data_IF_684630272425
#
_entry.id   IF_684630272425
#
_cell.length_a   1.000
_cell.length_b   1.000
_cell.length_c   1.000
_cell.angle_alpha   90.00
_cell.angle_beta   90.00
_cell.angle_gamma   90.00
#
_symmetry.space_group_name_H-M   'P 1'
#
loop_
_entity.id
_entity.type
_entity.pdbx_description
1 polymer ?
#
# COMPACT_ATOMS: atom_id res chain seq x y z
N UNK A 1 1.79 12.90 -5.51
CA UNK A 1 1.05 13.54 -4.88
C UNK A 1 0.21 13.82 -6.63
N UNK A 2 -0.79 13.25 -7.13
CA UNK A 2 -1.53 13.78 -8.46
C UNK A 2 -2.47 14.99 -8.34
N UNK A 3 -2.09 15.97 -8.09
CA UNK A 3 -3.26 17.35 -7.61
C UNK A 3 -4.62 17.23 -9.13
N UNK A 4 -4.12 17.05 -10.32
CA UNK A 4 -5.05 16.69 -11.33
C UNK A 4 -6.33 15.85 -11.05
N UNK A 5 -5.90 14.64 -10.65
CA UNK A 5 -6.83 13.56 -10.35
C UNK A 5 -7.61 13.82 -9.11
N UNK A 6 -6.87 14.55 -7.88
CA UNK A 6 -7.80 15.43 -6.89
C UNK A 6 -8.71 16.28 -7.22
N UNK A 7 -8.33 17.34 -7.76
CA UNK A 7 -9.34 18.53 -8.62
C UNK A 7 -10.27 17.59 -9.72
N UNK A 8 -10.11 16.48 -10.25
CA UNK A 8 -11.25 16.12 -11.13
C UNK A 8 -12.27 15.13 -9.95
N UNK A 9 -11.61 14.66 -9.41
CA UNK A 9 -12.46 14.29 -8.72
C UNK A 9 -13.50 14.77 -7.61
N UNK A 10 -12.94 15.73 -6.91
CA UNK A 10 -14.11 16.65 -6.21
C UNK A 10 -14.55 17.45 -7.51
N UNK A 11 -14.24 18.05 -8.41
CA UNK A 11 -15.12 18.74 -9.36
C UNK A 11 -16.63 17.23 -9.94
N UNK A 12 -16.06 16.21 -9.76
CA UNK A 12 -17.50 15.58 -10.37
C UNK A 12 -17.92 14.71 -9.15
N UNK A 13 -17.57 15.24 -7.84
CA UNK A 13 -18.39 14.88 -6.62
C UNK A 13 -18.24 13.03 -6.13
N UNK A 14 -16.91 12.58 -6.28
CA UNK A 14 -16.83 10.73 -6.42
C UNK A 14 -16.31 10.78 -5.06
N UNK A 15 -16.21 9.73 -4.89
CA UNK A 15 -15.50 8.83 -3.30
C UNK A 15 -14.73 8.02 -4.15
N UNK A 16 -13.71 7.36 -3.49
CA UNK A 16 -12.89 6.88 -3.66
C UNK A 16 -13.50 5.57 -4.03
N UNK A 17 -14.23 5.01 -3.29
CA UNK A 17 -15.62 3.68 -3.67
C UNK A 17 -16.24 3.90 -5.18
N UNK A 18 -16.20 5.22 -5.08
CA UNK A 18 -17.45 4.68 -6.61
C UNK A 18 -16.36 4.97 -7.87
N UNK A 19 -15.11 5.63 -7.56
CA UNK A 19 -14.46 4.83 -8.96
C UNK A 19 -13.66 3.86 -8.62
N UNK A 20 -13.44 3.37 -7.72
CA UNK A 20 -12.77 2.15 -7.53
C UNK A 20 -14.11 0.95 -7.94
N UNK A 21 -15.46 1.29 -7.80
CA UNK A 21 -16.39 -0.08 -8.42
C UNK A 21 -16.55 0.09 -9.54
N UNK A 22 -15.78 1.90 -10.47
CA UNK A 22 -16.11 1.94 -11.93
C UNK A 22 -14.96 1.13 -12.43
N UNK A 23 -14.03 1.28 -12.15
CA UNK A 23 -12.62 0.49 -12.43
C UNK A 23 -12.23 -0.75 -12.05
N UNK A 24 -13.27 -0.72 -11.75
CA UNK A 24 -13.08 -2.87 -10.84
C UNK A 24 -11.53 -2.48 -10.42
N UNK A 25 -11.63 -1.76 -9.32
CA UNK A 25 -10.33 -1.81 -8.48
C UNK A 25 -10.70 -1.37 -6.62
N UNK A 26 -9.95 -1.80 -5.87
CA UNK A 26 -9.55 -1.67 -4.49
C UNK A 26 -10.04 -0.04 -3.92
N UNK A 27 -10.52 0.03 -3.12
CA UNK A 27 -10.91 1.71 -2.79
C UNK A 27 -9.62 2.49 -2.82
N UNK A 28 -9.18 1.73 -1.92
CA UNK A 28 -7.21 1.81 -0.80
C UNK A 28 -6.45 2.37 -2.40
N UNK A 29 -6.64 1.06 -3.00
CA UNK A 29 -5.70 0.89 -4.16
C UNK A 29 -5.83 1.99 -4.84
N UNK A 30 -7.31 2.82 -5.19
CA UNK A 30 -7.55 3.72 -5.95
C UNK A 30 -6.93 5.25 -5.49
N UNK A 31 -7.26 5.02 -3.99
CA UNK A 31 -6.21 6.44 -3.33
C UNK A 31 -4.70 6.38 -3.22
N UNK A 32 -4.01 5.14 -3.27
CA UNK A 32 -2.71 4.75 -3.26
C UNK A 32 -2.50 5.64 -5.00
N UNK A 33 -3.23 5.50 -5.82
CA UNK A 33 -2.88 6.02 -7.02
C UNK A 33 -3.15 7.73 -6.84
N UNK A 34 -3.73 8.27 -6.18
CA UNK A 34 -3.95 9.51 -6.17
C UNK A 34 -2.48 10.15 -5.49
N UNK A 35 -2.07 9.21 -4.21
CA UNK A 35 -1.07 9.47 -3.47
C UNK A 35 0.03 9.45 -4.01
N UNK A 36 0.07 8.72 -5.44
CA UNK A 36 1.72 8.45 -6.09
C UNK A 36 2.52 7.10 -5.55
N UNK A 37 1.33 6.23 -4.97
CA UNK A 37 1.74 5.39 -3.96
C UNK A 37 1.76 4.06 -5.06
N UNK A 38 1.12 3.98 -5.71
CA UNK A 38 0.29 2.75 -6.81
C UNK A 38 0.30 3.12 -7.89
N UNK A 39 1.22 2.10 -8.44
CA UNK A 39 1.08 2.07 -10.21
C UNK A 39 0.08 1.85 -11.23
N UNK A 40 -0.68 2.53 -11.88
CA UNK A 40 -1.87 2.21 -12.69
C UNK A 40 -1.29 1.48 -14.06
N UNK A 41 -1.99 0.60 -14.83
CA UNK A 41 -1.66 0.00 -16.10
C UNK A 41 -1.98 0.77 -17.01
N UNK A 42 -2.25 0.88 -18.26
CA UNK A 42 -2.73 1.37 -19.47
C UNK A 42 -4.38 1.50 -19.36
N UNK A 43 -4.76 0.23 -18.74
CA UNK A 43 -6.33 0.05 -18.89
C UNK A 43 -6.82 0.81 -17.49
N UNK A 44 -6.21 0.86 -16.44
CA UNK A 44 -6.76 1.67 -15.89
C UNK A 44 -6.79 3.11 -15.50
N UNK A 45 -5.65 3.92 -16.66
CA UNK A 45 -5.44 5.09 -17.01
C UNK A 45 -6.42 5.61 -18.06
N UNK A 46 -6.99 4.56 -18.78
CA UNK A 46 -7.69 4.92 -19.87
C UNK A 46 -9.82 4.87 -19.12
N UNK A 47 -9.74 3.75 -18.15
CA UNK A 47 -10.72 4.15 -17.78
C UNK A 47 -10.52 5.46 -16.68
N UNK A 48 -9.74 5.77 -15.80
CA UNK A 48 -9.69 6.81 -15.39
C UNK A 48 -9.39 8.20 -15.88
N UNK A 49 -9.09 8.35 -16.99
CA UNK A 49 -9.55 9.17 -18.04
C UNK A 49 -10.69 9.62 -18.44
N UNK A 50 -11.46 8.88 -18.57
CA UNK A 50 -13.35 8.78 -19.00
C UNK A 50 -13.97 9.28 -17.93
N UNK A 51 -13.61 8.52 -16.82
CA UNK A 51 -14.81 8.75 -15.66
C UNK A 51 -14.12 10.10 -15.31
N UNK A 52 -12.92 10.57 -14.97
CA UNK A 52 -12.41 12.06 -14.53
C UNK A 52 -12.72 12.87 -15.97
N UNK A 53 -13.30 12.35 -16.72
CA UNK A 53 -12.69 13.65 -17.89
C UNK A 53 -11.45 14.49 -18.21
N UNK A 54 -10.11 13.53 -17.92
CA UNK A 54 -9.24 13.74 -17.92
C UNK A 54 -8.65 13.58 -19.07
N UNK A 55 -8.03 14.59 -20.30
CA UNK A 55 -7.18 13.53 -21.34
C UNK A 55 -5.83 12.73 -21.04
N UNK A 56 -6.46 11.66 -21.40
CA UNK A 56 -5.61 10.42 -21.74
C UNK A 56 -4.66 10.20 -21.63
N UNK A 57 -3.42 11.09 -22.62
CA UNK A 57 -2.49 11.87 -22.61
C UNK A 57 -1.48 12.16 -21.78
N UNK A 58 -2.17 12.98 -20.39
CA UNK A 58 -1.78 14.04 -19.63
C UNK A 58 -1.37 12.67 -18.79
N UNK A 59 -2.35 11.38 -18.05
CA UNK A 59 -2.40 11.00 -17.04
C UNK A 59 -1.44 9.38 -17.45
N UNK A 60 -0.92 9.42 -19.08
CA UNK A 60 -0.03 8.49 -19.79
C UNK A 60 1.28 9.23 -19.18
N UNK A 61 1.56 10.50 -19.56
CA UNK A 61 2.59 11.29 -19.26
C UNK A 61 3.41 11.09 -18.15
N UNK A 62 1.92 11.27 -17.01
CA UNK A 62 2.46 11.34 -15.80
C UNK A 62 2.62 10.29 -14.83
N UNK A 63 1.74 8.93 -15.13
CA UNK A 63 1.91 8.23 -14.26
C UNK A 63 1.73 6.69 -14.97
N UNK A 64 1.83 7.06 -16.73
CA UNK A 64 1.70 5.57 -17.45
C UNK A 64 3.06 5.11 -18.58
N UNK A 65 4.57 6.28 -17.98
CA UNK A 65 5.22 5.63 -18.52
C UNK A 65 5.95 4.47 -18.37
N UNK A 66 6.46 3.55 -19.33
CA UNK A 66 7.53 2.44 -18.82
C UNK A 66 8.06 2.88 -17.98
N UNK A 67 8.98 4.29 -18.36
CA UNK A 67 10.17 4.71 -17.16
C UNK A 67 9.64 4.86 -15.73
N UNK A 68 8.37 5.62 -15.60
CA UNK A 68 7.98 6.02 -14.60
C UNK A 68 7.50 4.84 -13.80
N UNK A 69 8.24 4.72 -12.31
CA UNK A 69 8.00 4.05 -11.40
C UNK A 69 7.59 4.74 -9.79
N UNK A 70 6.64 4.55 -9.33
CA UNK A 70 6.23 5.36 -7.85
C UNK A 70 7.21 5.32 -7.20
N UNK A 71 7.82 6.66 -6.58
CA UNK A 71 8.16 6.80 -5.22
C UNK A 71 7.76 6.74 -4.52
N UNK A 72 7.52 5.40 -3.45
CA UNK A 72 6.71 4.69 -2.43
C UNK A 72 7.58 5.24 -1.25
N UNK A 73 6.56 5.66 0.10
CA UNK A 73 6.96 6.14 0.91
C UNK A 73 7.01 7.42 0.85
N UNK A 74 7.75 7.72 2.40
CA UNK A 74 8.05 9.62 2.28
C UNK A 74 7.10 10.88 2.07
N UNK A 75 5.41 9.93 1.78
CA UNK A 75 4.44 10.87 2.47
C UNK A 75 3.71 11.62 3.93
N UNK A 76 5.59 11.03 4.73
CA UNK A 76 4.96 11.98 6.02
C UNK A 76 6.35 11.84 6.68
N UNK A 77 7.06 12.28 7.68
CA UNK A 77 8.53 12.21 8.59
C UNK A 77 7.66 11.20 10.07
N UNK A 78 8.82 10.34 10.31
CA UNK A 78 8.36 9.38 10.98
C UNK A 78 9.06 10.34 12.40
N UNK A 79 8.33 10.18 13.66
CA UNK A 79 7.46 9.71 13.85
C UNK A 79 5.97 10.44 13.29
N UNK A 80 4.65 9.65 12.62
CA UNK A 80 3.60 10.41 12.13
C UNK A 80 3.38 11.68 13.12
N UNK A 81 2.67 12.86 12.65
CA UNK A 81 2.66 13.68 13.38
C UNK A 81 0.74 13.76 12.56
N UNK A 82 0.26 13.23 12.01
CA UNK A 82 -1.08 12.98 11.82
C UNK A 82 -1.85 11.98 12.77
N UNK A 83 -3.37 12.54 13.47
CA UNK A 83 -3.17 11.81 14.27
C UNK A 83 -4.25 10.29 13.48
N UNK A 84 -4.80 10.48 13.00
CA UNK A 84 -5.29 9.11 12.14
C UNK A 84 -3.85 8.48 11.95
N UNK A 85 -3.01 8.91 11.21
CA UNK A 85 -1.88 7.68 10.95
C UNK A 85 -1.08 7.60 12.05
N UNK A 86 -1.02 8.30 13.17
CA UNK A 86 -0.46 8.00 14.41
C UNK A 86 -1.03 7.18 14.78
N UNK A 87 -2.16 6.87 14.98
CA UNK A 87 -2.93 5.30 15.96
C UNK A 87 -2.61 4.38 14.87
N UNK A 88 -2.21 3.71 13.66
CA UNK A 88 -1.36 2.91 13.13
C UNK A 88 -0.02 2.97 13.59
N UNK A 89 0.47 4.04 13.93
CA UNK A 89 2.08 3.73 14.29
C UNK A 89 1.86 3.24 15.82
N UNK A 90 1.12 3.41 16.55
CA UNK A 90 0.94 3.17 18.02
C UNK A 90 0.27 1.94 18.02
N UNK A 91 -0.51 1.38 17.51
CA UNK A 91 -1.08 -0.44 17.06
C UNK A 91 0.36 -0.89 16.75
N UNK A 92 0.81 -0.53 15.76
CA UNK A 92 2.50 -1.29 15.58
C UNK A 92 3.36 -1.56 16.75
N UNK A 93 3.46 -0.38 17.64
CA UNK A 93 4.23 0.03 18.97
C UNK A 93 3.78 -1.54 19.94
N UNK A 94 2.25 -1.32 20.17
CA UNK A 94 1.83 -2.35 21.18
C UNK A 94 1.87 -3.35 20.94
N UNK A 95 1.27 -3.89 19.68
CA UNK A 95 0.77 -5.05 19.02
C UNK A 95 1.67 -5.65 18.21
N UNK A 96 2.75 -5.07 17.82
CA UNK A 96 3.87 -5.66 16.64
C UNK A 96 4.33 -7.06 16.98
N UNK A 97 4.89 -7.33 17.83
CA UNK A 97 5.19 -8.44 18.68
C UNK A 97 4.39 -9.44 18.92
N UNK A 98 3.19 -9.42 19.63
CA UNK A 98 2.57 -10.34 19.90
C UNK A 98 1.70 -10.78 18.27
N UNK A 99 1.69 -9.86 17.38
CA UNK A 99 1.53 -10.74 16.04
C UNK A 99 2.00 -11.13 15.10
N UNK A 100 3.16 -10.64 15.43
CA UNK A 100 4.50 -11.43 15.15
C UNK A 100 4.45 -12.85 15.38
N UNK A 101 4.24 -13.03 16.88
CA UNK A 101 4.25 -14.27 17.38
C UNK A 101 3.29 -15.77 17.23
N UNK A 102 1.75 -14.65 17.08
CA UNK A 102 0.80 -15.25 16.19
C UNK A 102 0.96 -15.75 15.15
N UNK A 103 0.94 -15.13 13.81
CA UNK A 103 1.44 -15.67 12.94
C UNK A 103 2.73 -16.61 12.61
N UNK A 104 3.67 -16.01 13.69
CA UNK A 104 4.52 -17.00 13.07
C UNK A 104 3.80 -18.71 13.97
N UNK A 105 3.20 -18.55 14.88
CA UNK A 105 2.65 -20.24 15.39
C UNK A 105 1.29 -20.44 13.96
N UNK A 106 1.19 -19.80 13.51
CA UNK A 106 0.04 -20.26 12.34
C UNK A 106 0.45 -20.31 11.01
N UNK A 107 2.19 -19.64 11.06
CA UNK A 107 2.20 -20.18 9.64
C UNK A 107 3.53 -20.27 9.64
N UNK A 108 3.96 -20.80 10.96
CA UNK A 108 6.06 -21.25 10.77
C UNK A 108 6.25 -19.46 10.68
N UNK A 109 8.16 -19.61 10.01
CA UNK A 109 8.61 -18.92 10.34
C UNK A 109 8.39 -18.32 8.96
N UNK A 110 8.30 -16.68 8.78
CA UNK A 110 7.63 -16.28 7.45
C UNK A 110 7.47 -14.55 7.68
N UNK A 111 7.14 -14.18 6.17
CA UNK A 111 6.10 -12.58 7.00
C UNK A 111 5.02 -12.92 6.06
N UNK A 112 4.29 -12.04 6.13
CA UNK A 112 2.87 -11.47 5.67
C UNK A 112 3.70 -10.07 4.68
N UNK A 113 3.53 -10.62 2.81
CA UNK A 113 3.90 -9.32 1.87
C UNK A 113 3.14 -8.31 2.34
N UNK A 114 3.72 -6.89 1.98
CA UNK A 114 3.49 -5.72 1.55
C UNK A 114 3.27 -5.16 0.10
N UNK A 115 3.56 -6.02 -0.34
CA UNK A 115 3.61 -6.13 -2.08
C UNK A 115 2.11 -7.06 -2.54
N UNK A 116 2.56 -8.32 -2.80
CA UNK A 116 0.98 -9.17 -2.63
C UNK A 116 -0.17 -9.42 -1.46
N UNK A 117 -0.49 -7.78 -1.70
CA UNK A 117 -1.09 -7.16 -0.35
C UNK A 117 -2.43 -6.88 -0.99
N UNK A 118 -3.37 -6.69 0.07
CA UNK A 118 -4.73 -5.67 -0.18
C UNK A 118 -4.98 -5.36 1.21
N UNK A 119 -5.35 -4.11 1.06
CA UNK A 119 -5.81 -3.62 2.51
C UNK A 119 -7.78 -2.92 2.18
N UNK A 120 -8.39 -3.39 3.11
CA UNK A 120 -9.96 -2.58 3.39
C UNK A 120 -10.21 -1.98 4.20
N UNK A 121 -10.78 -1.34 3.92
CA UNK A 121 -11.47 -0.58 5.42
C UNK A 121 -12.95 -0.01 5.32
N UNK A 122 -13.77 -0.73 6.31
CA UNK A 122 -15.41 -0.76 6.37
C UNK A 122 -15.44 -0.09 7.95
N UNK A 123 -16.92 1.09 7.89
CA UNK A 123 -17.98 0.85 8.65
C UNK A 123 -19.16 -0.16 9.40
N UNK A 124 -18.04 -0.60 10.28
CA UNK A 124 -19.48 -1.11 11.29
C UNK A 124 -20.09 -0.10 12.16
N UNK A 125 -21.51 -0.48 12.10
CA UNK A 125 -22.11 0.52 12.98
C UNK A 125 -23.01 -0.15 14.08
N UNK A 126 -22.59 0.49 15.54
CA UNK A 126 -23.27 -0.16 16.65
C UNK A 126 -23.72 0.78 17.26
N UNK A 127 -24.79 0.53 18.18
CA UNK A 127 -25.64 1.56 18.94
C UNK A 127 -25.45 2.71 19.80
N UNK A 128 -24.39 2.41 19.91
CA UNK A 128 -23.37 3.13 20.78
C UNK A 128 -22.05 4.13 20.01
N UNK A 129 -21.49 3.46 19.67
CA UNK A 129 -20.23 4.45 18.37
C UNK A 129 -20.26 3.46 17.09
N UNK A 130 -19.98 4.06 16.23
CA UNK A 130 -19.28 4.11 14.89
C UNK A 130 -17.46 3.37 15.44
N UNK A 131 -17.30 1.79 14.56
CA UNK A 131 -15.80 0.82 14.59
C UNK A 131 -15.61 0.90 13.24
N UNK A 132 -14.27 1.36 13.12
CA UNK A 132 -13.42 1.39 11.61
C UNK A 132 -13.32 -0.03 11.95
N UNK A 133 -13.68 -0.83 10.88
CA UNK A 133 -12.55 -2.40 10.72
C UNK A 133 -11.68 -2.39 9.48
N UNK A 134 -10.17 -2.38 9.54
CA UNK A 134 -9.23 -2.67 8.78
C UNK A 134 -9.04 -4.06 8.74
N UNK A 135 -8.93 -4.78 7.11
CA UNK A 135 -8.62 -5.78 7.07
C UNK A 135 -7.15 -5.57 5.85
N UNK A 136 -6.09 -6.39 6.73
CA UNK A 136 -5.11 -6.38 5.74
C UNK A 136 -4.52 -7.80 5.81
N UNK A 137 -4.63 -8.18 4.06
CA UNK A 137 -4.32 -9.46 3.62
C UNK A 137 -3.23 -9.91 2.65
N UNK A 138 -1.98 -10.23 3.53
CA UNK A 138 -1.22 -10.17 2.30
C UNK A 138 -0.80 -12.15 2.39
N UNK A 139 -0.07 -12.44 0.91
CA UNK A 139 0.61 -13.64 0.89
C UNK A 139 1.84 -13.56 1.75
N UNK A 140 2.01 -15.21 1.85
CA UNK A 140 2.53 -15.63 3.33
C UNK A 140 3.90 -16.02 2.48
N UNK A 141 5.24 -15.68 2.99
CA UNK A 141 6.31 -16.01 2.53
C UNK A 141 7.32 -16.84 3.47
N UNK A 142 7.50 -17.97 3.16
CA UNK A 142 8.76 -18.84 4.56
C UNK A 142 9.72 -18.42 4.35
N UNK A 143 10.33 -18.34 5.28
CA UNK A 143 11.55 -18.06 5.16
C UNK A 143 12.70 -18.82 4.59
N UNK A 144 12.04 -20.48 4.80
CA UNK A 144 12.99 -21.92 4.34
C UNK A 144 13.13 -21.92 3.33
N UNK A 145 12.21 -21.30 1.82
CA UNK A 145 11.81 -21.28 0.64
C UNK A 145 13.07 -20.26 -0.03
N UNK A 146 13.44 -19.13 0.93
CA UNK A 146 13.80 -18.39 -0.19
C UNK A 146 15.06 -17.19 0.50
N UNK A 147 15.39 -18.56 1.24
CA UNK A 147 17.02 -17.57 2.00
C UNK A 147 17.95 -18.43 1.16
N UNK A 148 18.46 -17.85 0.42
CA UNK A 148 20.41 -18.67 -0.09
C UNK A 148 20.80 -17.64 1.07
N UNK A 149 21.79 -18.01 1.67
CA UNK A 149 23.04 -17.21 2.76
C UNK A 149 24.04 -17.10 1.39
N UNK A 150 24.26 -15.81 1.17
CA UNK A 150 25.59 -15.33 0.60
C UNK A 150 26.24 -15.59 1.50
N UNK A 151 27.36 -15.35 1.01
CA UNK A 151 28.30 -15.13 2.34
C UNK A 151 29.01 -13.64 2.83
N UNK A 152 28.21 -12.63 2.73
CA UNK A 152 28.38 -11.38 2.79
C UNK A 152 26.86 -10.76 3.90
N UNK A 153 26.17 -11.59 4.29
CA UNK A 153 25.18 -11.22 5.22
C UNK A 153 23.84 -10.33 4.80
N UNK A 154 24.23 -10.47 3.88
CA UNK A 154 22.66 -9.56 2.41
C UNK A 154 21.47 -10.65 2.25
N UNK A 155 20.58 -10.66 2.90
CA UNK A 155 18.98 -11.50 2.51
C UNK A 155 18.93 -10.60 0.73
N UNK A 156 18.87 -12.06 -0.08
CA UNK A 156 18.42 -11.77 -1.04
C UNK A 156 17.01 -12.88 -0.99
N UNK A 157 15.80 -12.21 -2.13
CA UNK A 157 14.67 -12.85 -2.08
C UNK A 157 14.72 -13.48 -3.33
N UNK A 158 14.75 -14.95 -3.64
CA UNK A 158 14.54 -15.83 -5.01
C UNK A 158 13.57 -15.53 -5.31
N UNK A 159 13.12 -15.14 -6.52
CA UNK A 159 12.01 -14.87 -7.42
C UNK A 159 11.46 -13.59 -8.00
N UNK A 160 11.22 -12.06 -7.31
CA UNK A 160 11.49 -11.16 -7.68
C UNK A 160 13.15 -10.21 -7.12
N UNK A 161 13.35 -9.31 -8.09
CA UNK A 161 14.23 -8.52 -8.07
C UNK A 161 14.78 -8.20 -6.66
N UNK A 162 15.66 -8.17 -6.39
CA UNK A 162 16.86 -8.41 -5.17
C UNK A 162 16.05 -6.82 -4.63
N UNK A 163 15.91 -6.89 -3.38
CA UNK A 163 15.39 -5.88 -2.60
C UNK A 163 16.97 -6.36 -1.43
N UNK A 164 17.86 -5.29 -1.49
CA UNK A 164 18.33 -4.87 -0.63
C UNK A 164 18.03 -4.62 0.30
N UNK A 165 18.23 -4.96 2.00
CA UNK A 165 18.01 -4.27 3.09
C UNK A 165 19.56 -4.41 3.77
N UNK A 166 19.90 -2.89 3.73
CA UNK A 166 21.12 -2.53 4.66
C UNK A 166 20.20 -2.43 5.92
N UNK A 167 20.91 -3.45 6.57
CA UNK A 167 20.83 -3.23 8.35
C UNK A 167 21.59 -1.80 8.69
N UNK A 168 20.49 -0.91 9.45
CA UNK A 168 21.47 0.02 9.67
C UNK A 168 21.54 -0.79 11.35
N UNK A 169 22.43 -1.20 11.65
CA UNK A 169 22.06 -1.61 12.99
C UNK A 169 22.43 0.18 14.02
N UNK A 170 21.73 0.51 14.08
CA UNK A 170 21.97 1.25 15.29
C UNK A 170 22.26 0.70 16.59
N UNK A 171 23.46 0.75 16.44
CA UNK A 171 24.39 0.27 18.03
C UNK A 171 23.45 1.64 19.17
N UNK A 172 23.18 0.65 19.98
CA UNK A 172 22.89 1.58 21.13
C UNK A 172 23.89 1.20 22.37
#
# INVERSE_FOLDING_TARGET
MCQTLFEAKAAKHLTFADIGKKINKDEVWVAAVFYGQAKPDESDLKKLSVLLDIRENYLTTDLGTKTYFPDRGGLFQMPPTDPVIYRFYEILQVYGYPLKAVIHEKFGDGIMSAIDFTAKVDKIENEDHEKVKITLEGQNYSTGQHYIHNDSGHLSFAGTRTLIYQSNAVNL
#
